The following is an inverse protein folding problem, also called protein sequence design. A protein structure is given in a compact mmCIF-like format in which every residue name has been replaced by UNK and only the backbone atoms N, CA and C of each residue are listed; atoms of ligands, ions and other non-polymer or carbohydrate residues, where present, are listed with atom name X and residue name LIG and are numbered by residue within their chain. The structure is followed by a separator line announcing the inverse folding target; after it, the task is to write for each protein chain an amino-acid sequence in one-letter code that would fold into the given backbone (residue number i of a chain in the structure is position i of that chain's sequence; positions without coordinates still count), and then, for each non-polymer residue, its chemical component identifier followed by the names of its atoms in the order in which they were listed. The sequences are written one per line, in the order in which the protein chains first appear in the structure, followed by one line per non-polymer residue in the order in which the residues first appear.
data_IF_429657094549
#
_entry.id   IF_429657094549
#
_cell.length_a   1.000
_cell.length_b   1.000
_cell.length_c   1.000
_cell.angle_alpha   90.00
_cell.angle_beta   90.00
_cell.angle_gamma   90.00
#
_symmetry.space_group_name_H-M   'P 1'
#
loop_
_entity.id
_entity.type
_entity.pdbx_description
1 polymer ?
#
# COMPACT_ATOMS: atom_id res chain seq x y z
N UNK A 1 -32.11 20.41 -21.32
CA UNK A 1 -30.84 20.11 -22.15
C UNK A 1 -29.77 20.72 -21.37
N UNK A 2 -28.59 19.12 -21.21
CA UNK A 2 -27.54 19.73 -20.08
C UNK A 2 -26.25 19.12 -21.53
N UNK A 3 -25.51 20.44 -21.07
CA UNK A 3 -24.37 20.11 -22.22
C UNK A 3 -23.17 19.93 -21.42
N UNK A 4 -22.91 18.08 -21.66
CA UNK A 4 -21.73 17.65 -21.59
C UNK A 4 -20.32 18.33 -22.30
N UNK A 5 -20.23 19.31 -21.25
CA UNK A 5 -18.06 19.89 -21.56
C UNK A 5 -17.69 18.59 -20.97
N UNK A 6 -17.04 17.65 -22.52
CA UNK A 6 -15.38 17.06 -21.77
C UNK A 6 -14.42 17.96 -21.85
N UNK A 7 -14.22 18.32 -20.38
CA UNK A 7 -13.20 18.77 -20.58
C UNK A 7 -12.42 17.75 -19.53
N UNK A 8 -11.56 17.15 -21.22
CA UNK A 8 -10.56 16.77 -21.84
C UNK A 8 -9.04 16.94 -21.00
N UNK A 9 -8.60 17.48 -19.76
CA UNK A 9 -8.02 17.50 -18.23
C UNK A 9 -7.14 16.45 -18.09
N UNK A 10 -6.44 15.80 -18.52
CA UNK A 10 -5.25 14.69 -17.99
C UNK A 10 -6.12 13.42 -17.59
N UNK A 11 -5.52 12.36 -17.20
CA UNK A 11 -5.47 11.19 -16.64
C UNK A 11 -3.92 10.76 -15.80
N UNK A 12 -3.88 11.97 -15.05
CA UNK A 12 -2.53 11.76 -13.64
C UNK A 12 -3.40 10.99 -12.61
N UNK A 13 -3.35 9.30 -12.67
CA UNK A 13 -3.96 8.79 -12.00
C UNK A 13 -3.70 9.01 -10.35
N UNK A 14 -4.38 9.40 -9.31
CA UNK A 14 -4.07 9.30 -8.21
C UNK A 14 -4.86 8.34 -7.09
N UNK A 15 -4.27 6.97 -6.80
CA UNK A 15 -5.07 6.58 -5.68
C UNK A 15 -4.38 6.51 -4.31
N UNK A 16 -5.39 6.55 -3.54
CA UNK A 16 -5.63 6.65 -2.07
C UNK A 16 -6.02 5.79 -0.88
N UNK A 17 -5.36 5.04 -0.30
CA UNK A 17 -6.19 3.71 0.83
C UNK A 17 -5.75 4.25 2.16
N UNK A 18 -6.92 4.60 3.14
CA UNK A 18 -6.81 4.56 4.68
C UNK A 18 -6.98 3.36 5.15
N UNK A 19 -6.32 2.93 5.90
CA UNK A 19 -6.72 1.38 6.70
C UNK A 19 -6.28 1.69 8.00
N UNK A 20 -7.65 1.08 8.54
CA UNK A 20 -7.81 1.17 10.30
C UNK A 20 -8.00 -0.46 10.39
N UNK A 21 -7.45 -0.67 11.91
CA UNK A 21 -7.60 -2.23 12.02
C UNK A 21 -9.08 -2.29 11.88
N UNK A 22 -10.29 -1.66 11.95
CA UNK A 22 -11.46 -2.53 11.95
C UNK A 22 -11.99 -2.62 10.07
N UNK A 23 -11.36 -1.52 9.71
CA UNK A 23 -11.37 -1.80 8.25
C UNK A 23 -10.48 -2.10 6.98
N UNK A 24 -9.55 -3.36 7.45
CA UNK A 24 -8.81 -3.58 6.70
C UNK A 24 -8.99 -5.18 6.12
N UNK A 25 -10.14 -5.14 5.53
CA UNK A 25 -10.74 -6.48 4.73
C UNK A 25 -10.31 -6.02 3.34
N UNK A 26 -9.81 -6.82 2.69
CA UNK A 26 -9.71 -7.45 1.06
C UNK A 26 -7.79 -6.36 1.12
N UNK A 27 -7.23 -5.74 2.04
CA UNK A 27 -5.89 -5.22 2.32
C UNK A 27 -4.94 -5.93 3.07
N UNK A 28 -5.29 -6.19 3.73
CA UNK A 28 -4.46 -7.67 4.87
C UNK A 28 -5.08 -9.02 4.01
N UNK A 29 -3.66 -9.30 3.68
CA UNK A 29 -3.53 -10.07 2.75
C UNK A 29 -2.82 -11.13 3.71
N UNK A 30 -1.77 -11.17 4.67
CA UNK A 30 -1.42 -12.07 5.85
C UNK A 30 -0.76 -11.56 6.98
N UNK A 31 -1.64 -12.51 7.94
CA UNK A 31 -0.76 -11.65 9.49
C UNK A 31 -0.14 -13.22 10.35
N UNK A 32 0.52 -13.18 10.67
CA UNK A 32 0.95 -13.84 11.75
C UNK A 32 0.89 -13.36 13.68
N UNK A 33 0.81 -13.94 14.12
CA UNK A 33 0.60 -13.23 15.40
C UNK A 33 0.14 -12.72 15.96
N UNK A 34 -1.06 -12.12 15.28
CA UNK A 34 -1.84 -10.51 14.98
C UNK A 34 -3.05 -10.85 15.49
N UNK A 35 -3.44 -9.41 16.49
CA UNK A 35 -4.81 -9.50 16.58
C UNK A 35 -5.36 -8.40 16.70
N UNK A 36 -6.63 -7.74 16.52
CA UNK A 36 -7.38 -6.09 16.55
C UNK A 36 -7.38 -6.40 18.08
N UNK A 37 -6.90 -5.23 18.84
CA UNK A 37 -6.92 -4.90 20.12
C UNK A 37 -7.77 -3.35 20.26
N UNK A 38 -9.11 -3.29 20.30
CA UNK A 38 -9.64 -2.03 20.05
C UNK A 38 -9.42 -0.99 19.07
N UNK A 39 -8.56 -0.20 18.74
CA UNK A 39 -8.44 0.71 17.61
C UNK A 39 -7.30 0.71 17.16
N UNK A 40 -6.54 -0.42 17.64
CA UNK A 40 -4.97 -1.15 17.09
C UNK A 40 -5.03 -2.27 16.06
N UNK A 41 -4.14 -2.67 15.85
CA UNK A 41 -3.96 -4.37 15.82
C UNK A 41 -2.33 -4.25 16.02
N UNK A 42 -2.79 -5.34 17.24
CA UNK A 42 -1.56 -5.99 17.80
C UNK A 42 -0.81 -7.14 17.12
N UNK A 43 0.79 -6.47 16.88
CA UNK A 43 1.50 -7.63 16.31
C UNK A 43 2.50 -8.31 17.37
N UNK A 44 2.42 -9.48 17.83
CA UNK A 44 2.92 -10.42 19.08
C UNK A 44 4.44 -10.11 18.78
N UNK A 45 4.92 -10.85 19.41
CA UNK A 45 6.61 -10.96 19.47
C UNK A 45 6.71 -12.33 18.59
N UNK A 46 7.78 -11.54 17.29
CA UNK A 46 8.11 -12.39 16.23
C UNK A 46 7.06 -11.84 14.98
N UNK A 47 5.95 -11.47 15.26
CA UNK A 47 4.82 -11.36 14.34
C UNK A 47 4.72 -10.45 13.61
N UNK A 48 4.14 -10.60 12.03
CA UNK A 48 4.00 -9.20 11.19
C UNK A 48 2.57 -9.56 10.73
N UNK A 49 2.63 -8.28 9.83
CA UNK A 49 1.12 -8.19 9.24
C UNK A 49 1.87 -6.98 7.91
N UNK A 50 0.69 -8.01 6.93
CA UNK A 50 1.13 -7.73 5.38
C UNK A 50 -0.27 -6.80 4.54
N UNK A 51 0.00 -5.97 4.68
CA UNK A 51 -1.15 -5.03 3.44
C UNK A 51 -0.69 -4.73 2.07
N UNK A 52 -1.27 -5.68 1.18
CA UNK A 52 -1.34 -5.16 -0.09
C UNK A 52 -2.53 -4.40 -0.84
N UNK A 53 -1.48 -3.50 -2.11
CA UNK A 53 -2.08 -2.45 -2.65
C UNK A 53 -1.82 -2.85 -4.31
N UNK A 54 -2.58 -2.53 -5.05
CA UNK A 54 -2.58 -2.67 -6.32
C UNK A 54 -2.22 -1.18 -6.80
N UNK A 55 -0.60 -0.76 -7.30
CA UNK A 55 -0.20 0.14 -8.43
C UNK A 55 -0.12 0.08 -9.43
N UNK A 56 0.61 1.10 -10.21
CA UNK A 56 1.20 1.17 -11.21
C UNK A 56 2.75 1.36 -11.44
N UNK A 57 2.92 0.75 -11.92
CA UNK A 57 4.54 1.15 -12.27
C UNK A 57 4.99 2.45 -12.25
N UNK A 58 6.14 3.32 -11.81
CA UNK A 58 6.83 4.44 -11.60
C UNK A 58 6.04 5.45 -10.94
N UNK A 59 4.88 5.38 -10.03
CA UNK A 59 4.24 5.67 -9.19
C UNK A 59 4.88 6.23 -7.98
N UNK A 60 4.84 7.53 -7.44
CA UNK A 60 4.95 8.23 -6.14
C UNK A 60 4.35 7.27 -5.16
N UNK A 61 5.11 6.93 -3.94
CA UNK A 61 4.31 6.60 -3.36
C UNK A 61 4.75 7.35 -1.81
N UNK A 62 3.85 7.87 -1.16
CA UNK A 62 3.55 7.76 0.25
C UNK A 62 3.12 7.36 1.38
N UNK A 63 3.62 6.76 2.04
CA UNK A 63 3.27 6.20 2.93
C UNK A 63 3.11 6.96 4.62
N UNK A 64 1.99 7.10 5.57
CA UNK A 64 1.70 7.43 6.49
C UNK A 64 1.47 6.39 7.94
N UNK A 65 2.34 5.80 8.41
CA UNK A 65 2.03 5.27 9.33
C UNK A 65 2.00 5.22 10.78
N UNK A 66 0.71 5.45 11.29
CA UNK A 66 0.96 5.59 12.94
C UNK A 66 1.17 4.28 13.86
N UNK A 67 2.18 4.49 14.51
CA UNK A 67 2.27 3.01 15.28
C UNK A 67 3.29 3.40 16.45
N UNK A 68 2.87 1.92 17.49
CA UNK A 68 3.85 2.47 18.84
C UNK A 68 4.27 0.99 18.94
N UNK A 69 5.15 1.00 19.79
CA UNK A 69 5.95 -0.77 20.47
C UNK A 69 7.58 -0.60 19.40
N UNK A 70 7.96 -2.11 19.29
CA UNK A 70 9.02 -1.91 18.44
C UNK A 70 9.49 -2.87 17.31
N UNK A 71 9.48 -2.38 16.11
CA UNK A 71 9.73 -3.55 15.29
C UNK A 71 10.11 -3.01 14.08
N UNK A 72 10.11 -3.09 12.96
CA UNK A 72 10.45 -2.19 11.53
C UNK A 72 8.76 -2.62 10.79
N UNK A 73 9.06 -1.34 9.35
CA UNK A 73 7.59 -1.42 8.65
C UNK A 73 9.06 -1.61 7.29
N UNK A 74 8.78 -2.68 6.20
CA UNK A 74 9.21 -2.50 5.05
C UNK A 74 8.12 -2.58 3.87
N UNK A 75 8.58 -1.96 3.12
CA UNK A 75 7.91 -1.42 1.30
C UNK A 75 8.69 -2.27 0.57
N UNK A 76 7.94 -2.98 -0.18
CA UNK A 76 8.10 -4.03 -1.20
C UNK A 76 7.05 -4.08 -2.45
N UNK A 77 7.71 -4.28 -3.64
CA UNK A 77 6.77 -5.07 -4.44
C UNK A 77 7.47 -5.95 -5.36
N UNK A 78 6.51 -6.71 -6.13
CA UNK A 78 7.05 -8.33 -6.50
C UNK A 78 8.76 -7.79 -7.18
N UNK A 79 9.34 -6.56 -7.85
CA UNK A 79 10.66 -6.62 -8.01
C UNK A 79 11.39 -6.20 -7.21
N UNK A 80 11.29 -6.37 -6.00
CA UNK A 80 12.36 -5.79 -5.13
C UNK A 80 11.64 -4.74 -3.68
N UNK A 81 12.70 -4.99 -2.96
CA UNK A 81 12.29 -4.15 -1.52
C UNK A 81 12.55 -2.74 -1.77
N UNK A 82 12.00 -1.67 -1.76
CA UNK A 82 11.51 -0.51 -1.86
C UNK A 82 12.51 0.34 -0.28
N UNK A 83 12.11 -0.11 0.45
CA UNK A 83 12.43 0.61 2.00
C UNK A 83 11.92 -0.06 2.92
N UNK A 84 12.96 0.05 4.33
CA UNK A 84 12.79 -0.65 5.59
C UNK A 84 13.28 0.76 6.22
N UNK A 85 12.56 0.52 7.33
CA UNK A 85 12.74 1.85 8.65
C UNK A 85 12.00 1.08 9.85
N UNK A 86 13.19 1.10 10.99
CA UNK A 86 13.00 0.32 12.02
C UNK A 86 12.17 1.74 13.10
N UNK A 87 11.07 1.52 13.78
CA UNK A 87 10.22 2.43 15.08
C UNK A 87 10.77 1.51 16.59
N UNK A 88 10.95 2.52 17.52
CA UNK A 88 10.61 2.00 18.85
C UNK A 88 9.79 3.42 19.74
N UNK A 89 9.28 2.64 20.71
CA UNK A 89 8.81 3.59 21.87
C UNK A 89 7.57 3.91 21.55
N UNK A 90 6.94 5.06 22.21
CA UNK A 90 5.48 5.27 22.29
C UNK A 90 4.76 5.37 20.61
N UNK A 91 3.59 6.18 20.72
CA UNK A 91 2.92 6.25 19.28
C UNK A 91 3.36 7.58 18.69
N UNK A 92 3.78 7.35 17.32
CA UNK A 92 4.64 8.04 16.35
C UNK A 92 4.33 7.54 14.82
N UNK A 93 4.19 8.87 14.12
CA UNK A 93 3.81 8.44 12.90
C UNK A 93 5.21 8.52 11.79
N UNK A 94 5.25 7.46 11.12
CA UNK A 94 6.22 7.28 10.08
C UNK A 94 5.91 7.73 8.92
N UNK A 95 6.51 8.45 8.16
CA UNK A 95 6.10 8.93 7.04
C UNK A 95 7.32 8.83 6.02
N UNK A 96 6.99 8.19 5.21
CA UNK A 96 7.78 7.30 4.27
C UNK A 96 7.56 7.80 2.54
N UNK A 97 8.45 8.11 1.87
CA UNK A 97 8.61 8.34 0.58
C UNK A 97 8.92 7.39 -0.62
N UNK A 98 8.87 6.93 -1.60
CA UNK A 98 9.23 5.89 -2.19
C UNK A 98 8.75 6.14 -3.76
N UNK A 99 9.74 5.12 -4.74
CA UNK A 99 9.08 5.42 -5.92
C UNK A 99 8.50 3.48 -6.39
N UNK A 100 7.97 3.28 -6.68
CA UNK A 100 7.51 1.80 -7.96
C UNK A 100 8.54 2.16 -8.42
N UNK A 101 9.00 0.94 -9.05
CA UNK A 101 9.88 0.42 -10.04
C UNK A 101 9.12 0.40 -11.63
N UNK A 102 9.61 1.31 -12.70
CA UNK A 102 9.28 0.94 -13.72
C UNK A 102 8.58 -0.18 -14.30
N UNK A 103 8.94 -1.03 -14.03
CA UNK A 103 8.49 -2.68 -14.88
C UNK A 103 8.32 -3.64 -13.14
N UNK A 104 7.39 -4.27 -13.56
CA UNK A 104 5.89 -4.34 -14.56
C UNK A 104 4.88 -2.97 -14.09
N UNK A 105 4.23 -2.93 -15.35
CA UNK A 105 3.43 -1.61 -15.43
C UNK A 105 2.20 -1.52 -14.41
N UNK A 106 1.86 -3.01 -13.70
CA UNK A 106 0.99 -3.01 -12.45
C UNK A 106 1.48 -3.85 -11.88
N UNK A 107 1.58 -3.51 -10.29
CA UNK A 107 2.43 -4.02 -9.32
C UNK A 107 1.64 -4.34 -7.95
N UNK A 108 2.15 -5.37 -7.25
CA UNK A 108 1.24 -5.39 -5.93
C UNK A 108 2.64 -4.95 -5.09
N UNK A 109 2.05 -3.71 -3.96
CA UNK A 109 2.78 -3.23 -3.19
C UNK A 109 2.15 -3.91 -2.05
N UNK A 110 3.57 -4.20 -1.19
CA UNK A 110 3.26 -4.81 0.05
C UNK A 110 4.24 -3.78 1.39
N UNK A 111 3.03 -3.41 2.34
CA UNK A 111 3.75 -2.89 3.44
C UNK A 111 3.75 -4.21 4.48
N UNK A 112 4.87 -3.89 4.70
CA UNK A 112 4.89 -5.22 6.26
C UNK A 112 5.48 -4.38 7.34
N UNK A 113 4.75 -5.04 8.31
CA UNK A 113 4.55 -4.31 9.44
C UNK A 113 5.46 -5.76 10.75
N UNK A 114 6.22 -5.84 11.26
CA UNK A 114 7.36 -6.47 11.83
C UNK A 114 7.45 -6.20 13.33
N UNK A 115 6.82 -7.21 14.63
CA UNK A 115 7.50 -7.05 15.97
C UNK A 115 9.00 -7.43 15.77
N UNK A 116 9.65 -6.87 16.41
CA UNK A 116 11.01 -7.13 16.98
C UNK A 116 11.24 -8.47 18.02
N UNK A 117 12.04 -9.80 17.71
CA UNK A 117 12.05 -10.31 18.60
C UNK A 117 11.41 -9.91 20.35
N UNK A 118 10.89 -10.42 21.03
CA UNK A 118 10.91 -10.06 22.39
C UNK A 118 10.05 -8.79 22.84
N UNK A 119 9.71 -8.00 21.46
CA UNK A 119 8.82 -7.10 21.61
C UNK A 119 7.27 -7.18 20.70
N UNK A 120 6.87 -6.18 21.20
CA UNK A 120 5.51 -5.99 20.28
C UNK A 120 5.01 -4.56 19.24
N UNK A 121 4.33 -4.95 18.79
CA UNK A 121 4.04 -3.47 17.50
C UNK A 121 2.75 -3.28 17.60
N UNK A 122 1.89 -2.25 17.43
CA UNK A 122 0.74 -1.55 17.51
C UNK A 122 0.70 -1.13 16.22
N UNK A 123 -0.19 -1.32 15.35
CA UNK A 123 -0.51 -0.42 14.18
C UNK A 123 -1.90 0.15 14.50
N UNK A 124 -2.14 1.37 14.27
CA UNK A 124 -3.06 2.21 14.73
C UNK A 124 -4.04 2.68 13.53
N UNK A 125 -3.29 3.14 12.35
CA UNK A 125 -3.72 3.74 11.37
C UNK A 125 -2.44 3.32 10.20
N UNK A 126 -2.66 3.22 8.53
CA UNK A 126 -2.00 3.28 7.80
C UNK A 126 -2.56 4.26 6.39
N UNK A 127 -2.32 4.96 5.86
CA UNK A 127 -2.14 5.68 5.06
C UNK A 127 -1.33 5.61 4.04
N UNK A 128 -1.80 5.21 2.75
CA UNK A 128 -1.02 4.88 1.36
C UNK A 128 -1.71 5.84 0.36
N UNK A 129 -0.95 6.72 0.00
CA UNK A 129 -1.40 7.44 -0.98
C UNK A 129 0.32 7.13 -2.92
N UNK A 130 -0.99 7.01 -3.45
CA UNK A 130 0.01 6.41 -4.89
C UNK A 130 -0.35 7.19 -6.18
N UNK A 131 0.50 8.13 -6.66
CA UNK A 131 -0.03 9.16 -7.63
C UNK A 131 1.21 9.16 -8.61
N UNK A 132 0.74 8.90 -9.82
CA UNK A 132 1.61 9.39 -11.07
C UNK A 132 2.02 10.56 -11.60
N UNK A 133 3.00 10.80 -12.40
CA UNK A 133 3.96 11.94 -12.98
C UNK A 133 3.04 11.87 -14.22
N UNK A 134 3.21 13.05 -14.99
CA UNK A 134 2.83 13.64 -15.66
C UNK A 134 4.37 14.32 -16.38
N UNK A 135 5.33 13.58 -16.45
CA UNK A 135 6.62 14.25 -16.45
C UNK A 135 6.90 15.35 -18.01
N UNK A 136 6.04 14.99 -18.82
CA UNK A 136 6.03 15.73 -20.11
C UNK A 136 5.08 16.67 -20.47
N UNK A 137 3.79 16.72 -19.36
CA UNK A 137 3.23 17.51 -19.65
C UNK A 137 2.04 17.44 -20.34
N UNK A 138 1.97 16.27 -21.11
CA UNK A 138 0.56 16.13 -21.94
C UNK A 138 -0.52 15.35 -21.49
N UNK A 139 -0.62 15.79 -19.72
CA UNK A 139 -1.92 15.25 -19.46
C UNK A 139 -1.84 13.79 -19.15
N UNK A 140 -1.62 13.06 -19.70
CA UNK A 140 -1.45 11.54 -19.43
C UNK A 140 -0.56 11.03 -18.17
N UNK A 141 -0.71 10.57 -17.42
CA UNK A 141 0.37 10.06 -16.75
C UNK A 141 1.11 8.91 -17.35
N UNK A 142 2.45 8.74 -16.95
CA UNK A 142 3.73 8.18 -17.27
C UNK A 142 2.93 6.56 -16.75
N UNK A 143 2.68 5.94 -15.76
CA UNK A 143 1.94 4.84 -15.41
C UNK A 143 0.84 4.55 -16.25
N UNK A 144 -0.28 5.53 -16.55
CA UNK A 144 -1.51 5.25 -17.47
C UNK A 144 -0.65 4.65 -18.98
N UNK A 145 0.29 5.41 -19.37
CA UNK A 145 0.59 5.34 -20.96
C UNK A 145 0.76 3.69 -20.97
N UNK A 146 1.61 3.45 -20.20
CA UNK A 146 2.22 2.44 -19.83
C UNK A 146 0.96 0.74 -19.48
N UNK A 147 -0.36 1.44 -19.01
CA UNK A 147 -1.38 0.15 -19.45
C UNK A 147 -1.77 0.50 -20.78
N UNK A 148 -1.75 0.91 -21.36
CA UNK A 148 -1.71 0.87 -22.97
C UNK A 148 -1.26 -1.04 -23.14
N UNK A 149 -2.34 -1.55 -23.30
CA UNK A 149 -1.64 -3.33 -23.20
C UNK A 149 -1.67 -4.36 -22.77
N UNK A 150 -2.23 -3.53 -21.23
CA UNK A 150 -2.64 -4.25 -20.44
C UNK A 150 -4.05 -4.36 -19.94
N UNK A 151 -4.57 -5.66 -19.58
CA UNK A 151 -6.19 -5.57 -19.39
C UNK A 151 -6.66 -5.08 -18.08
N UNK A 152 -8.04 -4.42 -18.55
CA UNK A 152 -8.78 -3.74 -18.27
C UNK A 152 -9.25 -4.14 -16.72
N UNK A 153 -8.73 -5.44 -15.90
CA UNK A 153 -8.88 -5.39 -14.61
C UNK A 153 -7.37 -5.60 -14.07
N UNK A 154 -6.43 -5.07 -14.63
CA UNK A 154 -5.01 -5.28 -14.00
C UNK A 154 -4.90 -4.17 -12.38
N UNK A 155 -5.76 -3.47 -12.09
CA UNK A 155 -5.52 -2.41 -11.69
C UNK A 155 -6.36 -3.39 -9.97
N UNK A 156 -7.50 -4.30 -10.46
CA UNK A 156 -7.92 -5.28 -9.44
C UNK A 156 -7.66 -5.77 -7.97
N UNK A 157 -7.47 -5.84 -7.18
CA UNK A 157 -7.08 -6.61 -5.87
C UNK A 157 -7.28 -8.23 -6.69
N UNK A 158 -6.15 -8.92 -6.71
CA UNK A 158 -6.10 -10.48 -6.78
C UNK A 158 -6.78 -10.97 -5.22
N UNK A 159 -7.51 -11.05 -5.32
CA UNK A 159 -7.93 -11.84 -3.38
C UNK A 159 -7.87 -13.50 -4.39
N UNK A 160 -6.64 -13.67 -3.59
CA UNK A 160 -6.29 -15.20 -3.78
C UNK A 160 -7.62 -16.09 -2.87
N UNK A 161 -8.10 -16.56 -4.07
CA UNK A 161 -9.35 -17.73 -3.65
C UNK A 161 -8.79 -18.40 -2.42
N UNK A 162 -9.73 -18.46 -1.32
CA UNK A 162 -9.43 -18.80 0.14
C UNK A 162 -9.40 -20.62 -0.33
N UNK A 163 -8.53 -21.34 0.23
CA UNK A 163 -8.82 -22.82 0.49
C UNK A 163 -9.93 -22.96 0.86
N UNK A 164 -10.89 -23.91 0.11
CA UNK A 164 -11.75 -24.80 0.54
C UNK A 164 -11.30 -25.68 1.34
N UNK A 165 -11.54 -25.77 2.82
CA UNK A 165 -11.12 -26.87 3.95
C UNK A 165 -11.60 -27.86 3.27
N UNK A 166 -11.73 -29.13 2.45
CA UNK A 166 -12.18 -30.31 2.56
C UNK A 166 -11.74 -30.86 3.53
#
# INVERSE_FOLDING_TARGET
MTRRQVQTSGLVPRIEWRVRPDSEAGILTQASRSRIEGNARLIGNGGSTTYSFRILGGMDIALRLTVSGAGQVRVRTQAGGLLARAFRGGVQQLNLTTRAPLNPPAQTLQVIVEARRRTQARVYELHLVASDRDDDRDGVGDGVERLLGVPANALRPTVLPTPRSG
#
